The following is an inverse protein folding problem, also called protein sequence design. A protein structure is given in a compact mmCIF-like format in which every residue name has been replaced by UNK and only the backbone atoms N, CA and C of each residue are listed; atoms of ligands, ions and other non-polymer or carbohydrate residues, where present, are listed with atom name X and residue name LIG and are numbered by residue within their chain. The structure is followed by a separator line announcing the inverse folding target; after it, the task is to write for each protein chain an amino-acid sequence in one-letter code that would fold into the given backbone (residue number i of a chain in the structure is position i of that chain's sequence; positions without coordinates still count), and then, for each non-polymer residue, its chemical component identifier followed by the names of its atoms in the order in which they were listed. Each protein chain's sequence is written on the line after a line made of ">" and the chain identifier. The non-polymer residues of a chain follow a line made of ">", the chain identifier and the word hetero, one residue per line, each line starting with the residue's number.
data_IF_087977944004
#
_entry.id   IF_087977944004
#
_cell.length_a   1.000
_cell.length_b   1.000
_cell.length_c   1.000
_cell.angle_alpha   90.00
_cell.angle_beta   90.00
_cell.angle_gamma   90.00
#
_symmetry.space_group_name_H-M   'P 1'
#
loop_
_entity.id
_entity.type
_entity.pdbx_description
1 polymer ?
#
# COMPACT_ATOMS: atom_id res chain seq x y z
N UNK A 1 14.60 4.06 -0.38
CA UNK A 1 12.80 3.71 -0.02
C UNK A 1 12.89 3.85 1.65
N UNK A 2 13.19 2.61 2.02
CA UNK A 2 12.75 2.70 3.62
C UNK A 2 12.99 3.91 4.43
N UNK A 3 14.12 4.76 3.97
CA UNK A 3 13.68 6.10 5.01
C UNK A 3 12.42 6.88 4.72
N UNK A 4 11.98 6.91 2.91
CA UNK A 4 10.79 7.77 2.60
C UNK A 4 9.39 7.06 3.47
N UNK A 5 9.43 5.54 3.39
CA UNK A 5 8.25 5.37 3.91
C UNK A 5 7.87 5.31 5.68
N UNK A 6 9.56 5.45 6.32
CA UNK A 6 9.54 5.73 8.00
C UNK A 6 9.10 7.17 8.51
N UNK A 7 9.77 8.03 7.85
CA UNK A 7 9.75 9.42 8.20
C UNK A 7 8.74 9.98 7.75
N UNK A 8 8.61 9.81 5.92
CA UNK A 8 7.72 10.62 6.00
C UNK A 8 6.26 10.52 5.75
N UNK A 9 6.00 9.24 5.08
CA UNK A 9 4.59 8.26 5.31
C UNK A 9 4.08 7.85 7.14
N UNK A 10 5.06 8.05 7.99
CA UNK A 10 4.81 7.55 9.34
C UNK A 10 4.15 5.57 8.94
N UNK A 11 4.90 4.89 8.69
CA UNK A 11 4.09 3.95 8.43
C UNK A 11 5.54 2.82 9.17
N UNK A 12 4.84 1.61 10.24
CA UNK A 12 5.51 1.18 10.89
C UNK A 12 5.49 0.07 10.83
N UNK A 13 6.54 -1.00 10.72
CA UNK A 13 7.06 -2.44 10.97
C UNK A 13 6.10 -2.92 11.37
N UNK A 14 5.48 -4.51 10.88
CA UNK A 14 4.60 -4.66 11.63
C UNK A 14 5.29 -5.81 12.51
N UNK A 15 5.07 -6.32 13.41
CA UNK A 15 5.83 -7.67 14.55
C UNK A 15 6.17 -8.33 13.61
N UNK A 16 5.75 -9.34 12.89
CA UNK A 16 5.19 -10.48 12.08
C UNK A 16 6.27 -10.01 11.08
N UNK A 17 6.15 -9.25 10.45
CA UNK A 17 6.74 -9.35 8.89
C UNK A 17 7.18 -8.38 8.59
N UNK A 18 9.12 -8.33 8.70
CA UNK A 18 10.03 -7.06 8.51
C UNK A 18 9.67 -6.54 7.35
N UNK A 19 9.16 -6.90 6.18
CA UNK A 19 8.94 -6.50 4.80
C UNK A 19 6.99 -5.88 4.64
N UNK A 20 6.68 -5.83 6.09
CA UNK A 20 5.29 -5.57 5.92
C UNK A 20 4.80 -4.35 6.41
N UNK A 21 4.77 -3.26 6.35
CA UNK A 21 4.65 -2.23 6.82
C UNK A 21 3.19 -1.55 6.59
N UNK A 22 2.42 -1.22 7.91
CA UNK A 22 1.20 -0.80 8.10
C UNK A 22 0.86 0.55 8.52
N UNK A 23 0.10 1.70 7.95
CA UNK A 23 -0.02 3.05 8.18
C UNK A 23 -0.48 2.93 10.38
N UNK A 24 0.27 4.06 10.86
CA UNK A 24 0.23 4.00 12.16
C UNK A 24 -1.12 4.08 12.19
N UNK A 25 -1.83 4.24 13.69
CA UNK A 25 -3.30 4.62 14.05
C UNK A 25 -3.39 5.99 14.10
N UNK A 26 -2.16 6.51 14.17
CA UNK A 26 -2.60 8.51 13.84
C UNK A 26 -2.25 8.37 12.40
N UNK A 27 -2.24 7.53 11.24
CA UNK A 27 -2.56 7.79 10.47
C UNK A 27 -3.99 7.80 9.75
N UNK A 28 -5.19 9.08 9.31
CA UNK A 28 -6.17 8.51 9.21
C UNK A 28 -6.18 7.92 7.40
N UNK A 29 -5.44 7.67 6.57
CA UNK A 29 -5.46 7.51 5.94
C UNK A 29 -4.46 6.20 5.44
N UNK A 30 -5.43 5.17 5.41
CA UNK A 30 -5.13 3.47 5.28
C UNK A 30 -4.19 2.98 4.04
N UNK A 31 -3.35 2.44 4.60
CA UNK A 31 -2.25 1.91 3.62
C UNK A 31 -1.23 0.99 4.20
N UNK A 32 -1.13 -0.43 3.11
CA UNK A 32 -0.13 -1.74 4.14
C UNK A 32 0.39 -1.69 2.26
N UNK A 33 1.88 -1.72 2.75
CA UNK A 33 2.73 -1.59 1.75
C UNK A 33 3.46 -3.10 2.10
N UNK A 34 3.68 -4.21 1.13
CA UNK A 34 5.12 -4.50 1.30
C UNK A 34 5.92 -4.51 0.56
N UNK A 35 7.01 -4.45 0.85
CA UNK A 35 8.47 -4.42 0.34
C UNK A 35 9.03 -5.52 0.04
N UNK A 36 9.29 -5.89 -1.39
CA UNK A 36 10.09 -6.86 -2.16
C UNK A 36 11.24 -6.65 -2.98
N UNK A 37 12.33 -7.63 -2.67
CA UNK A 37 13.26 -7.53 -3.32
C UNK A 37 13.92 -6.28 -4.58
N UNK A 38 12.58 -6.86 -5.39
CA UNK A 38 12.83 -5.74 -6.91
C UNK A 38 11.85 -4.40 -6.74
N UNK A 39 10.41 -4.97 -6.28
CA UNK A 39 9.69 -3.53 -6.27
C UNK A 39 8.85 -4.17 -4.95
N UNK A 40 7.88 -3.11 -4.73
CA UNK A 40 7.29 -2.15 -3.22
C UNK A 40 6.13 -2.43 -4.23
N UNK A 41 4.84 -3.17 -3.46
CA UNK A 41 3.34 -3.48 -3.57
C UNK A 41 2.73 -2.68 -2.58
N UNK A 42 1.67 -1.52 -2.86
CA UNK A 42 1.18 -1.16 -1.97
C UNK A 42 -0.79 -1.18 -2.14
N UNK A 43 -0.60 -1.51 -1.18
CA UNK A 43 -2.32 -1.36 -1.06
C UNK A 43 -2.76 -0.48 0.02
N UNK A 44 -3.87 0.69 -0.69
CA UNK A 44 -4.06 1.94 0.18
C UNK A 44 -5.57 2.60 -0.65
N UNK A 45 -5.95 3.60 0.87
CA UNK A 45 -7.12 3.81 -0.13
C UNK A 45 -6.73 5.06 -0.82
N UNK A 46 -8.03 5.60 -1.52
CA UNK A 46 -7.49 7.01 -2.45
C UNK A 46 -6.66 8.37 -1.67
N UNK A 47 -7.26 8.25 -0.83
CA UNK A 47 -6.66 9.48 0.11
C UNK A 47 -5.05 9.20 -0.06
N UNK A 48 -4.70 8.02 0.63
CA UNK A 48 -2.96 7.95 0.85
C UNK A 48 -2.24 8.00 -0.61
N UNK A 49 -2.98 7.43 -1.61
CA UNK A 49 -2.50 7.46 -2.56
C UNK A 49 -2.42 8.51 -3.64
N UNK A 50 -2.99 9.85 -3.16
CA UNK A 50 -2.90 10.94 -3.74
C UNK A 50 -1.43 11.89 -3.04
N UNK A 51 -1.36 11.30 -1.69
CA UNK A 51 -0.15 11.46 -1.06
C UNK A 51 1.11 10.71 -1.25
N UNK A 52 0.89 9.93 -1.72
CA UNK A 52 2.19 8.80 -2.25
C UNK A 52 2.72 9.19 -3.66
N UNK A 53 1.96 9.92 -4.36
CA UNK A 53 1.96 10.10 -5.96
C UNK A 53 2.78 11.52 -5.46
N UNK A 54 2.32 12.30 -5.09
CA UNK A 54 2.66 13.73 -4.65
C UNK A 54 4.74 13.63 -4.17
N UNK A 55 4.50 12.84 -3.30
CA UNK A 55 5.85 12.65 -2.80
C UNK A 55 6.89 11.64 -3.70
N UNK A 56 6.38 10.86 -4.45
CA UNK A 56 6.99 10.35 -5.55
C UNK A 56 7.39 11.06 -7.24
N UNK A 57 6.73 12.08 -7.18
CA UNK A 57 7.31 13.06 -8.37
C UNK A 57 7.98 13.93 -7.49
N UNK A 58 7.93 14.40 -6.41
CA UNK A 58 9.20 15.57 -5.83
C UNK A 58 10.23 14.85 -5.35
N UNK A 59 10.25 13.14 -5.19
CA UNK A 59 11.83 12.38 -5.03
C UNK A 59 11.73 12.00 -6.80
N UNK A 60 11.46 12.41 -7.70
CA UNK A 60 11.89 11.70 -9.13
C UNK A 60 11.57 10.49 -9.28
N UNK A 61 10.68 9.45 -8.35
CA UNK A 61 10.78 8.61 -8.58
C UNK A 61 9.36 7.98 -9.47
N UNK A 62 9.75 6.74 -10.17
CA UNK A 62 9.07 5.83 -11.19
C UNK A 62 8.36 4.88 -10.40
N UNK A 63 6.78 5.02 -10.73
CA UNK A 63 6.15 3.54 -9.94
C UNK A 63 5.27 2.99 -11.37
N UNK A 64 5.16 1.78 -10.66
CA UNK A 64 4.11 1.13 -12.40
C UNK A 64 2.60 1.97 -12.30
N UNK A 65 2.04 1.56 -13.35
CA UNK A 65 0.67 1.86 -13.56
C UNK A 65 -0.42 1.53 -11.92
N UNK A 66 -0.82 2.19 -11.56
CA UNK A 66 -2.24 1.77 -10.42
C UNK A 66 -3.27 0.79 -11.12
N UNK A 67 -3.18 -0.26 -10.21
CA UNK A 67 -4.59 -1.16 -10.45
C UNK A 67 -5.52 -0.35 -9.36
N UNK A 68 -6.89 -1.06 -9.49
CA UNK A 68 -8.07 -0.46 -8.44
C UNK A 68 -8.67 -1.74 -8.50
N UNK A 69 -8.94 -1.90 -6.84
CA UNK A 69 -9.73 -3.08 -6.20
C UNK A 69 -11.44 -2.36 -6.42
N UNK A 70 -11.88 -3.82 -7.24
CA UNK A 70 -13.48 -3.54 -7.59
C UNK A 70 -13.61 -4.95 -7.12
N UNK A 71 -15.28 -5.29 -7.49
CA UNK A 71 -15.60 -6.24 -7.14
C UNK A 71 -15.45 -7.75 -8.31
N UNK A 72 -15.16 -7.59 -9.85
CA UNK A 72 -14.68 -7.30 -10.83
C UNK A 72 -13.23 -7.60 -11.17
N UNK A 73 -12.78 -6.95 -10.32
CA UNK A 73 -11.13 -6.57 -10.48
C UNK A 73 -10.44 -7.05 -8.76
N UNK A 74 -10.39 -8.64 -8.61
CA UNK A 74 -9.54 -9.09 -7.74
C UNK A 74 -7.68 -8.49 -7.87
N UNK A 75 -7.51 -7.76 -7.43
CA UNK A 75 -5.60 -7.62 -7.08
C UNK A 75 -4.76 -8.84 -6.31
N UNK A 76 -3.48 -8.78 -7.33
CA UNK A 76 -2.54 -9.76 -6.43
C UNK A 76 -1.72 -9.04 -5.84
N UNK A 77 -1.70 -9.22 -4.28
CA UNK A 77 -0.37 -8.33 -2.88
C UNK A 77 -0.02 -9.72 -2.36
N UNK A 78 1.04 -9.42 -2.73
CA UNK A 78 2.29 -9.78 -1.36
C UNK A 78 2.07 -11.41 -1.71
N UNK A 79 1.88 -12.25 -2.97
CA UNK A 79 1.35 -13.36 -3.26
C UNK A 79 0.11 -14.35 -2.73
N UNK A 80 -0.76 -13.30 -2.58
CA UNK A 80 -2.23 -13.32 -1.91
C UNK A 80 -3.14 -12.23 -2.72
N UNK A 81 -4.23 -13.23 -3.11
CA UNK A 81 -5.85 -12.33 -3.83
C UNK A 81 -6.14 -11.31 -2.65
N UNK A 82 -6.33 -10.22 -3.46
CA UNK A 82 -7.23 -9.08 -2.38
C UNK A 82 -8.21 -8.89 -3.22
N UNK A 83 -9.65 -9.11 -2.79
CA UNK A 83 -10.98 -9.27 -3.15
C UNK A 83 -11.72 -8.46 -2.63
N UNK A 84 -12.54 -7.75 -2.77
CA UNK A 84 -13.87 -6.88 -2.62
C UNK A 84 -15.38 -7.27 -2.68
N UNK A 85 -15.96 -7.60 -1.86
CA UNK A 85 -17.41 -7.79 -1.83
C UNK A 85 -18.26 -7.20 -2.18
N UNK A 86 -19.56 -7.13 -2.28
CA UNK A 86 -20.63 -5.71 -2.54
C UNK A 86 -21.52 -5.40 -1.09
N UNK A 87 -20.77 -5.97 -0.21
CA UNK A 87 -20.74 -5.46 1.51
C UNK A 87 -19.56 -4.63 2.01
N UNK A 88 -19.02 -4.24 0.72
CA UNK A 88 -17.44 -3.56 1.16
C UNK A 88 -16.29 -4.55 1.66
N UNK A 89 -16.88 -5.39 2.08
CA UNK A 89 -15.33 -6.33 2.61
C UNK A 89 -14.46 -6.68 1.89
N UNK A 90 -13.54 -6.52 2.58
CA UNK A 90 -12.02 -6.69 1.91
C UNK A 90 -11.42 -8.26 2.46
N UNK A 91 -11.14 -8.80 1.70
CA UNK A 91 -10.65 -10.12 2.11
C UNK A 91 -8.89 -10.39 1.61
N UNK A 92 -8.42 -10.71 1.87
CA UNK A 92 -7.03 -11.69 1.30
C UNK A 92 -7.25 -13.29 1.65
N UNK A 93 -7.02 -14.16 0.14
CA UNK A 93 -6.93 -15.01 0.13
C UNK A 93 -5.78 -15.64 0.06
#
# INVERSE_FOLDING_TARGET
>A
MHNHYKVKLRIVTTVYNLCLLLTSAANENFSLVSIQTDNTITLSNAAFNEIEEKELTKASLLAKLKEYLSTSNPLMFNSSIVTINDSSTVTLK
#
